data_IF_750057593520
#
_entry.id   IF_750057593520
#
_cell.length_a   1.000
_cell.length_b   1.000
_cell.length_c   1.000
_cell.angle_alpha   90.00
_cell.angle_beta   90.00
_cell.angle_gamma   90.00
#
_symmetry.space_group_name_H-M   'P 1'
#
loop_
_entity.id
_entity.type
_entity.pdbx_description
1 polymer ?
#
# COMPACT_ATOMS: atom_id res chain seq x y z
N UNK A 1 12.00 -54.97 10.72
CA UNK A 1 12.48 -53.77 11.00
C UNK A 1 11.36 -52.56 11.03
N UNK A 2 10.43 -52.56 12.33
CA UNK A 2 9.20 -51.74 12.19
C UNK A 2 9.60 -50.76 13.23
N UNK A 3 9.51 -49.58 12.90
CA UNK A 3 9.36 -48.53 13.82
C UNK A 3 8.27 -48.24 14.51
N UNK A 4 7.77 -48.24 15.62
CA UNK A 4 6.75 -47.32 15.85
C UNK A 4 6.15 -45.63 15.87
N UNK A 5 5.18 -45.34 15.41
CA UNK A 5 5.21 -44.24 14.89
C UNK A 5 3.48 -43.32 15.74
N UNK A 6 3.51 -42.73 16.67
CA UNK A 6 2.23 -42.74 17.41
C UNK A 6 1.25 -41.70 16.45
N UNK A 7 -0.01 -42.02 17.12
CA UNK A 7 -1.18 -41.04 17.38
C UNK A 7 -1.68 -40.05 16.57
N UNK A 8 -3.22 -40.55 16.44
CA UNK A 8 -4.10 -39.38 16.42
C UNK A 8 -3.93 -37.86 16.13
N UNK A 9 -4.40 -37.44 14.90
CA UNK A 9 -4.98 -36.01 14.75
C UNK A 9 -6.02 -35.81 14.84
N UNK A 10 -5.99 -35.49 16.59
CA UNK A 10 -7.48 -34.97 17.19
C UNK A 10 -7.76 -33.92 16.46
N UNK A 11 -9.24 -32.74 16.46
CA UNK A 11 -9.39 -31.80 16.51
C UNK A 11 -10.03 -31.36 15.17
N UNK A 12 -11.19 -31.38 14.88
CA UNK A 12 -12.90 -30.89 14.46
C UNK A 12 -11.90 -29.20 15.09
N UNK A 13 -12.41 -28.39 13.74
CA UNK A 13 -13.72 -27.42 14.05
C UNK A 13 -14.06 -27.04 12.89
N UNK A 14 -14.69 -26.53 12.37
CA UNK A 14 -15.71 -25.68 11.26
C UNK A 14 -15.77 -24.64 11.62
N UNK A 15 -15.05 -23.15 12.05
CA UNK A 15 -15.72 -22.01 12.09
C UNK A 15 -14.62 -20.52 11.34
N UNK A 16 -14.93 -19.67 10.49
CA UNK A 16 -15.93 -18.65 11.21
C UNK A 16 -16.19 -18.42 10.00
N UNK A 17 -17.22 -17.87 9.19
CA UNK A 17 -17.80 -16.94 8.60
C UNK A 17 -17.56 -15.74 9.30
N UNK A 18 -16.82 -14.54 9.18
CA UNK A 18 -16.47 -13.43 9.81
C UNK A 18 -15.67 -12.34 8.55
N UNK A 19 -16.42 -11.25 8.32
CA UNK A 19 -16.06 -10.23 7.14
C UNK A 19 -14.65 -9.91 7.10
N UNK A 20 -13.82 -9.57 5.95
CA UNK A 20 -12.56 -8.32 5.88
C UNK A 20 -11.80 -8.01 7.09
N UNK A 21 -10.15 -9.00 6.33
CA UNK A 21 -9.53 -8.65 7.29
C UNK A 21 -8.56 -8.41 6.09
N UNK A 22 -7.58 -7.57 4.95
CA UNK A 22 -7.28 -8.20 4.47
C UNK A 22 -5.93 -8.69 4.77
N UNK A 23 -5.40 -9.65 4.58
CA UNK A 23 -4.57 -10.14 4.72
C UNK A 23 -3.14 -9.48 4.31
N UNK A 24 -2.32 -8.24 4.74
CA UNK A 24 -1.45 -8.12 4.64
C UNK A 24 -0.13 -8.93 5.35
N UNK A 25 0.26 -9.98 4.41
CA UNK A 25 1.30 -10.57 4.59
C UNK A 25 2.54 -9.38 4.19
N UNK A 26 3.16 -9.30 5.55
CA UNK A 26 4.44 -8.34 5.98
C UNK A 26 5.39 -9.28 4.95
N UNK A 27 5.62 -8.85 3.75
CA UNK A 27 6.08 -8.91 3.42
C UNK A 27 7.46 -7.69 3.69
N UNK A 28 8.67 -8.17 4.35
CA UNK A 28 9.57 -6.84 4.91
C UNK A 28 9.97 -6.17 3.47
N UNK A 29 9.67 -5.13 3.63
CA UNK A 29 10.17 -3.99 2.51
C UNK A 29 11.46 -4.11 2.46
N UNK A 30 11.74 -4.47 0.89
CA UNK A 30 13.69 -4.17 1.13
C UNK A 30 14.01 -3.03 1.76
N UNK A 31 15.12 -2.86 2.56
CA UNK A 31 16.13 -1.68 3.11
C UNK A 31 15.97 -0.51 2.14
N UNK A 32 15.53 -0.54 0.44
CA UNK A 32 15.97 0.34 -0.13
C UNK A 32 14.44 1.22 -0.62
N UNK A 33 13.23 0.67 -0.32
CA UNK A 33 11.90 0.68 -0.44
C UNK A 33 11.72 2.41 -0.13
N UNK A 34 11.10 3.07 -0.91
CA UNK A 34 10.97 4.53 -0.70
C UNK A 34 9.32 4.72 -0.47
N UNK A 35 9.09 4.85 0.32
CA UNK A 35 7.40 5.68 1.03
C UNK A 35 7.46 7.04 0.82
N UNK A 36 6.86 7.48 -0.43
CA UNK A 36 6.45 8.71 -0.74
C UNK A 36 4.83 9.14 -0.30
N UNK A 37 4.89 10.32 -0.09
CA UNK A 37 3.51 11.39 0.17
C UNK A 37 3.19 11.60 -1.03
N UNK A 38 1.98 11.89 -1.75
CA UNK A 38 1.19 12.28 -2.66
C UNK A 38 0.23 13.22 -2.35
N UNK A 39 0.01 14.63 -2.10
CA UNK A 39 -1.27 15.50 -1.80
C UNK A 39 -1.74 16.22 -3.14
N UNK A 40 -2.65 16.52 -3.28
CA UNK A 40 -3.71 17.02 -4.10
C UNK A 40 -3.99 16.57 -4.93
N UNK A 41 -4.71 15.49 -4.75
CA UNK A 41 -5.15 14.34 -5.73
C UNK A 41 -6.47 14.85 -5.56
N UNK A 42 -7.09 14.85 -6.85
CA UNK A 42 -8.75 14.96 -6.76
C UNK A 42 -9.59 14.00 -6.38
N UNK A 43 -10.74 14.76 -5.91
CA UNK A 43 -11.72 13.44 -5.16
C UNK A 43 -12.35 12.66 -6.02
N UNK A 44 -12.29 12.72 -6.96
CA UNK A 44 -12.33 11.94 -8.21
C UNK A 44 -11.69 10.66 -8.41
N UNK A 45 -10.45 10.80 -8.24
CA UNK A 45 -9.35 9.93 -8.23
C UNK A 45 -9.04 8.77 -7.14
N UNK A 46 -9.07 7.32 -7.21
CA UNK A 46 -9.33 6.21 -6.98
C UNK A 46 -8.22 5.76 -7.13
N UNK A 47 -7.85 4.86 -5.79
CA UNK A 47 -6.10 4.51 -5.99
C UNK A 47 -6.16 3.50 -6.58
N UNK A 48 -6.77 2.56 -7.61
CA UNK A 48 -6.89 1.42 -8.90
C UNK A 48 -5.94 2.70 -9.86
N UNK A 49 -6.93 3.87 -10.08
CA UNK A 49 -6.07 5.14 -11.27
C UNK A 49 -4.87 5.22 -10.82
N UNK A 50 -4.71 5.65 -9.27
CA UNK A 50 -3.39 6.26 -9.15
C UNK A 50 -2.01 5.22 -9.26
N UNK A 51 -2.52 3.88 -8.95
CA UNK A 51 -1.60 2.21 -9.28
C UNK A 51 -1.10 2.50 -10.14
N UNK A 52 -2.37 2.32 -11.27
CA UNK A 52 -1.91 2.50 -12.70
C UNK A 52 -0.94 3.80 -13.09
N UNK A 53 -1.37 4.66 -12.90
CA UNK A 53 -0.35 6.07 -13.00
C UNK A 53 1.00 5.54 -12.32
N UNK A 54 1.32 5.16 -11.13
CA UNK A 54 2.59 4.70 -10.56
C UNK A 54 3.13 3.61 -11.15
N UNK A 55 2.48 2.65 -11.49
CA UNK A 55 2.98 1.94 -12.16
C UNK A 55 3.73 1.80 -13.23
N UNK A 56 3.46 2.88 -14.00
CA UNK A 56 4.53 3.30 -15.44
C UNK A 56 5.42 3.65 -14.88
N UNK A 57 5.84 4.02 -13.44
CA UNK A 57 7.30 4.31 -13.33
C UNK A 57 7.92 3.13 -12.82
N UNK A 58 7.20 2.22 -12.21
CA UNK A 58 7.38 0.94 -11.39
C UNK A 58 6.94 0.42 -11.01
N UNK A 59 7.34 -0.92 -10.20
CA UNK A 59 6.37 -1.42 -8.94
C UNK A 59 6.23 -1.09 -7.85
N UNK A 60 4.77 -0.43 -7.70
CA UNK A 60 3.99 -0.43 -6.48
C UNK A 60 4.25 -1.43 -5.30
N UNK A 61 4.58 -1.27 -4.58
CA UNK A 61 4.92 -1.98 -3.52
C UNK A 61 3.45 -2.00 -2.28
N UNK A 62 3.04 -0.85 -2.01
CA UNK A 62 1.74 -0.43 -1.34
C UNK A 62 1.26 0.73 -2.32
N UNK A 63 0.07 0.76 -1.90
CA UNK A 63 -0.81 2.09 -1.99
C UNK A 63 -2.00 2.61 -1.31
N UNK A 64 -2.08 3.84 -0.48
CA UNK A 64 -2.97 3.80 0.36
C UNK A 64 -3.28 5.16 0.04
N UNK A 65 -5.15 5.57 -0.29
CA UNK A 65 -5.37 6.78 -0.30
C UNK A 65 -6.10 7.14 1.04
N UNK A 66 -6.08 8.17 1.71
CA UNK A 66 -6.47 8.79 2.98
C UNK A 66 -7.78 9.34 1.97
N UNK A 67 -8.85 8.84 3.19
CA UNK A 67 -10.25 9.31 3.22
C UNK A 67 -10.75 9.70 4.28
N UNK A 68 -11.75 10.14 4.83
CA UNK A 68 -12.35 10.81 5.39
C UNK A 68 -13.31 9.57 6.06
N UNK A 69 -13.21 9.41 7.37
CA UNK A 69 -13.75 7.89 8.01
C UNK A 69 -15.85 8.27 8.03
N UNK A 70 -15.76 9.58 8.43
CA UNK A 70 -17.22 10.04 8.25
C UNK A 70 -17.81 10.32 6.99
N UNK A 71 -17.40 11.03 6.49
CA UNK A 71 -17.87 11.61 4.80
C UNK A 71 -17.58 10.29 3.55
N UNK A 72 -16.90 9.38 3.66
CA UNK A 72 -15.85 8.87 2.92
C UNK A 72 -15.08 9.36 1.85
N UNK A 73 -15.06 10.41 1.82
CA UNK A 73 -14.18 11.66 0.66
C UNK A 73 -12.88 11.25 0.60
N UNK A 74 -12.43 11.54 -0.40
CA UNK A 74 -10.63 11.27 -0.50
C UNK A 74 -10.27 12.60 0.53
N UNK A 75 -9.13 12.58 0.98
CA UNK A 75 -8.35 13.80 1.83
C UNK A 75 -7.71 13.87 0.74
N UNK A 76 -7.95 13.99 -0.61
CA UNK A 76 -6.55 14.44 -1.72
C UNK A 76 -5.52 14.18 -1.42
N UNK A 77 -5.47 12.69 -0.30
CA UNK A 77 -3.73 12.65 -0.24
C UNK A 77 -3.67 11.22 -0.44
N UNK A 78 -2.66 10.67 -1.09
CA UNK A 78 -2.28 9.33 -0.74
C UNK A 78 -0.70 9.24 0.00
N UNK A 79 -0.89 7.62 0.43
CA UNK A 79 0.62 7.10 0.56
C UNK A 79 0.72 6.09 -0.31
N UNK A 80 2.04 6.41 -1.00
CA UNK A 80 2.77 5.58 -2.13
C UNK A 80 3.70 4.76 -1.95
N UNK A 81 4.23 3.30 -1.74
CA UNK A 81 5.57 2.84 -1.44
C UNK A 81 6.07 1.79 -2.58
N UNK A 82 7.15 2.02 -3.07
CA UNK A 82 7.34 1.81 -4.15
C UNK A 82 8.76 0.39 -4.13
N UNK A 83 9.34 -0.38 -4.70
CA UNK A 83 9.79 -1.79 -4.43
C UNK A 83 11.22 -0.53 -4.92
N UNK A 84 11.58 0.05 -5.76
CA UNK A 84 13.14 0.41 -6.07
C UNK A 84 13.03 2.09 -5.54
N UNK A 85 14.17 2.36 -5.43
CA UNK A 85 14.60 3.81 -5.04
C UNK A 85 14.36 4.39 -6.37
N UNK A 86 14.82 3.99 -7.29
CA UNK A 86 15.28 4.85 -9.02
C UNK A 86 13.33 5.07 -8.95
N UNK A 87 12.58 4.26 -8.88
CA UNK A 87 11.41 3.92 -9.46
C UNK A 87 10.43 5.48 -8.83
N UNK A 88 10.81 5.11 -7.46
CA UNK A 88 10.30 6.26 -6.67
C UNK A 88 10.73 7.85 -6.81
N UNK A 89 12.30 7.59 -6.91
CA UNK A 89 12.59 8.64 -7.48
C UNK A 89 12.14 9.64 -9.06
N UNK A 90 11.64 8.38 -10.32
CA UNK A 90 11.41 8.63 -11.66
C UNK A 90 9.83 9.16 -11.49
N UNK A 91 8.56 8.46 -10.71
CA UNK A 91 7.70 9.12 -10.02
C UNK A 91 7.51 10.60 -9.09
N UNK A 92 8.57 10.63 -8.32
CA UNK A 92 8.56 11.81 -7.72
C UNK A 92 9.60 13.03 -9.12
N UNK A 93 9.99 12.82 -9.72
CA UNK A 93 10.72 13.67 -10.48
C UNK A 93 9.31 13.89 -11.97
N UNK A 94 9.00 12.53 -11.89
CA UNK A 94 7.99 12.98 -12.92
C UNK A 94 6.53 14.16 -12.32
N UNK A 95 6.16 13.48 -11.06
CA UNK A 95 4.72 14.29 -10.40
C UNK A 95 4.84 15.04 -9.34
N UNK A 96 6.31 15.04 -9.04
CA UNK A 96 6.75 16.35 -8.10
C UNK A 96 6.77 17.60 -9.14
N UNK A 97 6.42 18.98 -8.70
CA UNK A 97 5.95 20.01 -9.30
C UNK A 97 4.45 20.45 -9.77
N UNK A 98 3.49 19.00 -9.24
CA UNK A 98 1.91 19.20 -9.84
C UNK A 98 1.85 20.46 -8.48
N UNK A 99 2.26 20.43 -7.35
CA UNK A 99 1.44 21.62 -6.61
C UNK A 99 3.13 21.88 -5.68
N UNK A 100 2.82 23.50 -5.50
CA UNK A 100 4.26 24.31 -4.88
C UNK A 100 3.62 24.41 -3.22
N UNK A 101 4.33 24.12 -2.65
CA UNK A 101 4.39 24.63 -0.82
C UNK A 101 4.88 25.71 -0.80
N UNK A 102 4.46 26.68 -1.63
CA UNK A 102 4.82 27.89 -1.20
C UNK A 102 4.74 28.13 0.50
N UNK A 103 5.80 28.17 1.45
CA UNK A 103 5.29 28.16 2.94
C UNK A 103 6.15 27.57 3.80
N UNK A 104 8.05 27.48 3.43
CA UNK A 104 8.58 27.32 4.43
C UNK A 104 9.74 28.35 4.58
N UNK A 105 8.68 29.68 5.05
CA UNK A 105 9.80 30.54 5.50
C UNK A 105 10.24 30.24 6.90
N UNK A 106 11.59 30.45 7.30
CA UNK A 106 11.70 30.57 8.44
C UNK A 106 11.99 31.62 9.09
#
# INVERSE_FOLDING_TARGET
MNTPGNLTTLSSSPSSTTISTINIEKHEPDPDTIKMFCGQIPRNMHESELREMFEQFGPVFQLNVLRDKQTGESKGCCFVTFYSRKSALDAQNALHNLRTLNGSHH
#
